data_IF_494040977960
#
_entry.id   IF_494040977960
#
_cell.length_a   1.000
_cell.length_b   1.000
_cell.length_c   1.000
_cell.angle_alpha   90.00
_cell.angle_beta   90.00
_cell.angle_gamma   90.00
#
_symmetry.space_group_name_H-M   'P 1'
#
loop_
_entity.id
_entity.type
_entity.pdbx_description
1 polymer ?
#
# COMPACT_ATOMS: atom_id res chain seq x y z
N UNK A 1 -30.43 4.15 8.12
CA UNK A 1 -29.36 3.95 9.53
C UNK A 1 -27.75 4.52 8.45
N UNK A 2 -26.98 5.23 8.83
CA UNK A 2 -25.77 5.18 8.21
C UNK A 2 -24.69 4.39 9.06
N UNK A 3 -24.18 3.91 7.71
CA UNK A 3 -23.50 2.36 7.87
C UNK A 3 -21.26 3.20 7.97
N UNK A 4 -20.97 3.08 8.96
CA UNK A 4 -19.42 3.68 8.91
C UNK A 4 -18.53 2.79 8.95
N UNK A 5 -17.87 2.31 8.17
CA UNK A 5 -17.01 1.81 8.08
C UNK A 5 -15.89 1.71 7.90
N UNK A 6 -14.53 0.88 7.90
CA UNK A 6 -13.05 0.84 7.15
C UNK A 6 -12.80 -0.49 7.08
N UNK A 7 -12.55 -0.34 5.63
CA UNK A 7 -12.31 -1.85 5.12
C UNK A 7 -10.73 -2.03 4.28
N UNK A 8 -9.82 -2.61 5.08
CA UNK A 8 -8.28 -2.94 4.49
C UNK A 8 -8.57 -4.05 3.77
N UNK A 9 -8.49 -3.97 2.28
CA UNK A 9 -8.53 -4.56 1.24
C UNK A 9 -7.46 -5.32 1.00
N UNK A 10 -7.30 -6.84 0.56
CA UNK A 10 -6.10 -7.39 -0.34
C UNK A 10 -5.49 -6.57 -1.08
N UNK A 11 -4.46 -6.39 -1.67
CA UNK A 11 -3.79 -6.21 -2.48
C UNK A 11 -3.98 -6.30 -4.08
N UNK A 12 -4.35 -7.70 -4.32
CA UNK A 12 -5.06 -8.13 -5.46
C UNK A 12 -6.89 -7.70 -5.60
N UNK A 13 -7.20 -7.06 -5.00
CA UNK A 13 -8.25 -6.62 -4.39
C UNK A 13 -8.93 -5.50 -5.90
N UNK A 14 -7.91 -4.96 -6.59
CA UNK A 14 -7.64 -4.13 -7.41
C UNK A 14 -7.58 -4.43 -8.95
N UNK A 15 -7.19 -5.81 -9.25
CA UNK A 15 -7.28 -6.26 -10.78
C UNK A 15 -8.65 -6.34 -11.23
N UNK A 16 -9.49 -6.88 -10.06
CA UNK A 16 -11.03 -7.10 -10.59
C UNK A 16 -12.17 -5.89 -10.72
N UNK A 17 -12.36 -5.62 -12.32
CA UNK A 17 -13.32 -4.26 -12.46
C UNK A 17 -14.44 -4.19 -11.37
N UNK A 18 -14.94 -5.93 -11.33
CA UNK A 18 -16.18 -6.14 -10.69
C UNK A 18 -16.03 -5.13 -9.11
N UNK A 19 -14.81 -5.11 -9.16
CA UNK A 19 -14.46 -4.98 -7.15
C UNK A 19 -14.19 -3.42 -7.19
N UNK A 20 -14.06 -2.44 -8.66
CA UNK A 20 -14.30 -1.02 -8.27
C UNK A 20 -15.83 -0.83 -8.22
N UNK A 21 -16.51 -1.44 -9.06
CA UNK A 21 -18.12 -1.37 -8.45
C UNK A 21 -18.59 -1.32 -7.50
N UNK A 22 -17.99 -1.61 -6.26
CA UNK A 22 -18.38 -1.87 -5.00
C UNK A 22 -17.46 -0.72 -4.31
N UNK A 23 -15.74 -0.87 -4.36
CA UNK A 23 -15.05 0.45 -3.96
C UNK A 23 -15.53 1.46 -4.18
N UNK A 24 -16.42 2.24 -5.94
CA UNK A 24 -16.56 3.39 -5.59
C UNK A 24 -17.69 3.79 -5.16
N UNK A 25 -18.47 2.62 -4.63
CA UNK A 25 -19.72 3.24 -3.68
C UNK A 25 -19.17 3.60 -2.62
N UNK A 26 -17.90 3.78 -1.83
CA UNK A 26 -17.29 4.93 -1.01
C UNK A 26 -16.31 5.55 -1.35
N UNK A 27 -15.54 5.85 -0.29
CA UNK A 27 -13.87 6.20 -0.39
C UNK A 27 -12.72 5.63 -0.53
N UNK A 28 -12.01 5.02 -1.87
CA UNK A 28 -11.14 4.19 -1.62
C UNK A 28 -9.71 4.76 -1.43
N UNK A 29 -8.90 4.61 -0.63
CA UNK A 29 -7.32 5.31 0.00
C UNK A 29 -6.73 4.23 -0.55
N UNK A 30 -5.44 4.52 -1.40
CA UNK A 30 -4.10 3.71 -2.11
C UNK A 30 -3.17 4.68 -1.03
N UNK A 31 -2.61 3.43 0.02
CA UNK A 31 -1.39 3.49 0.58
C UNK A 31 -0.12 3.10 -0.29
N UNK A 32 0.60 4.39 -0.56
CA UNK A 32 1.25 4.13 -1.68
C UNK A 32 2.78 4.20 -0.82
N UNK A 33 3.65 2.99 -0.74
CA UNK A 33 4.57 2.92 0.00
C UNK A 33 5.60 2.26 -0.92
N UNK A 34 7.03 2.84 -0.59
CA UNK A 34 8.29 2.56 -1.71
C UNK A 34 8.38 0.93 -1.42
N UNK A 35 8.64 0.26 -2.53
CA UNK A 35 8.69 -1.28 -2.70
C UNK A 35 10.13 -1.71 -2.08
N UNK A 36 10.73 -0.91 -1.26
CA UNK A 36 12.29 -1.13 -0.95
C UNK A 36 12.29 -0.98 0.76
N UNK A 37 10.89 -0.27 1.16
CA UNK A 37 10.35 -0.61 2.67
C UNK A 37 9.44 -1.14 2.57
N UNK A 38 8.74 -2.21 1.33
CA UNK A 38 7.75 -3.26 1.58
C UNK A 38 8.72 -4.29 1.82
N UNK A 39 10.12 -4.39 0.98
CA UNK A 39 10.61 -5.83 1.26
C UNK A 39 11.52 -5.86 2.23
N UNK A 40 11.87 -4.68 2.35
CA UNK A 40 12.29 -4.50 4.24
C UNK A 40 11.61 -5.43 5.32
N UNK A 41 9.93 -4.67 5.21
CA UNK A 41 9.46 -5.23 6.01
C UNK A 41 8.77 -6.89 6.32
N UNK A 42 8.86 -7.16 4.65
CA UNK A 42 8.47 -8.70 4.71
C UNK A 42 9.80 -9.78 4.99
N UNK A 43 11.05 -9.03 4.48
CA UNK A 43 12.14 -9.64 4.93
C UNK A 43 12.98 -9.58 6.43
N UNK A 44 12.56 -8.67 7.33
CA UNK A 44 12.55 -8.65 8.44
C UNK A 44 11.57 -9.42 9.12
N UNK A 45 10.07 -10.14 9.12
CA UNK A 45 9.50 -11.06 9.52
C UNK A 45 9.49 -12.46 8.98
N UNK A 46 10.52 -12.62 7.58
CA UNK A 46 10.94 -14.02 7.47
C UNK A 46 9.52 -14.56 6.30
N UNK A 47 10.49 -14.92 5.39
CA UNK A 47 9.60 -15.45 4.05
C UNK A 47 8.55 -16.48 4.46
N UNK A 48 9.22 -17.36 5.54
CA UNK A 48 8.49 -18.70 6.08
C UNK A 48 6.44 -18.58 6.05
N UNK A 49 6.17 -17.43 6.26
CA UNK A 49 4.87 -17.84 6.37
C UNK A 49 4.43 -16.67 4.78
N UNK A 50 4.67 -16.81 3.79
CA UNK A 50 4.20 -15.88 2.56
C UNK A 50 4.90 -17.21 1.71
N UNK A 51 3.86 -17.82 1.01
CA UNK A 51 4.26 -19.09 0.40
C UNK A 51 4.42 -18.14 -1.14
N UNK A 52 4.09 -16.55 -1.42
CA UNK A 52 4.19 -16.16 -2.99
C UNK A 52 5.80 -15.70 -2.98
N UNK A 53 6.46 -15.92 -1.90
CA UNK A 53 8.07 -15.59 -1.99
C UNK A 53 9.11 -16.38 -2.01
N UNK A 54 8.38 -18.11 -2.16
CA UNK A 54 9.31 -19.34 -1.67
C UNK A 54 9.97 -19.60 -2.81
N UNK A 55 9.75 -19.40 -4.02
CA UNK A 55 10.50 -20.12 -4.81
C UNK A 55 11.57 -19.99 -6.00
N UNK A 56 12.15 -18.75 -5.30
CA UNK A 56 13.37 -18.21 -5.66
C UNK A 56 14.46 -18.00 -5.65
N UNK A 57 16.18 -18.11 -6.07
CA UNK A 57 16.96 -17.77 -5.79
C UNK A 57 17.56 -16.23 -4.78
N UNK A 58 18.26 -16.34 -3.52
CA UNK A 58 18.41 -14.60 -3.24
C UNK A 58 18.24 -15.15 -1.61
N UNK A 59 19.01 -13.42 -0.98
CA UNK A 59 18.39 -13.35 0.07
C UNK A 59 17.08 -12.83 0.10
N UNK A 60 16.19 -13.12 1.37
CA UNK A 60 15.11 -12.60 1.57
C UNK A 60 14.55 -11.32 1.03
N UNK A 61 15.27 -10.42 1.44
CA UNK A 61 14.85 -8.69 0.63
C UNK A 61 14.93 -8.75 -0.83
N UNK A 62 15.93 -9.57 -1.50
CA UNK A 62 16.19 -9.84 -2.82
C UNK A 62 14.98 -10.01 -3.56
N UNK A 63 14.91 -11.66 -2.95
CA UNK A 63 12.96 -12.59 -3.40
C UNK A 63 11.83 -11.16 -3.22
N UNK A 64 12.08 -10.98 -1.86
CA UNK A 64 10.25 -9.81 -1.71
C UNK A 64 11.05 -8.61 -2.53
N UNK A 65 11.57 -7.98 -3.02
CA UNK A 65 11.68 -7.02 -3.94
C UNK A 65 11.30 -7.49 -5.53
N UNK A 66 12.16 -8.31 -5.76
CA UNK A 66 11.57 -8.70 -7.41
C UNK A 66 10.18 -8.95 -7.00
N UNK A 67 9.83 -9.95 -6.46
CA UNK A 67 7.71 -10.10 -6.59
C UNK A 67 7.14 -8.60 -6.42
N UNK A 68 7.66 -7.83 -5.39
CA UNK A 68 6.90 -6.90 -5.83
C UNK A 68 6.85 -5.80 -6.73
N UNK A 69 7.84 -5.63 -7.32
CA UNK A 69 8.01 -4.99 -8.41
C UNK A 69 7.42 -5.66 -9.59
N UNK A 70 7.11 -6.91 -9.35
CA UNK A 70 6.62 -7.46 -10.95
C UNK A 70 4.95 -7.22 -10.65
N UNK A 71 4.61 -7.72 -9.21
CA UNK A 71 3.13 -6.85 -8.67
C UNK A 71 2.57 -5.72 -8.99
N UNK A 72 3.70 -4.73 -8.57
CA UNK A 72 3.61 -3.41 -8.32
C UNK A 72 3.35 -3.06 -10.05
N UNK A 73 4.49 -3.26 -10.95
CA UNK A 73 4.01 -2.96 -12.56
C UNK A 73 2.69 -3.93 -12.80
N UNK A 74 1.69 -4.53 -12.66
CA UNK A 74 0.58 -5.39 -13.21
C UNK A 74 -0.13 -4.50 -12.45
N UNK A 75 -0.18 -3.82 -11.00
CA UNK A 75 -1.31 -3.14 -10.08
C UNK A 75 -0.98 -2.21 -10.37
N UNK A 76 -0.18 -1.24 -10.40
CA UNK A 76 0.31 0.03 -10.44
C UNK A 76 -1.09 1.06 -11.09
N UNK A 77 -1.58 0.74 -12.06
CA UNK A 77 -2.74 1.65 -12.95
C UNK A 77 -3.99 1.10 -12.08
N UNK A 78 -4.56 -0.02 -11.53
CA UNK A 78 -5.49 -0.53 -11.50
C UNK A 78 -5.36 0.52 -9.39
N UNK A 79 -4.16 0.72 -8.79
CA UNK A 79 -4.28 1.65 -7.53
C UNK A 79 -4.60 3.36 -7.95
N UNK A 80 -3.91 3.49 -9.16
CA UNK A 80 -3.87 4.79 -9.80
C UNK A 80 -5.90 4.97 -9.62
N UNK A 81 -6.45 4.47 -9.86
CA UNK A 81 -7.97 4.74 -9.55
C UNK A 81 -8.78 5.22 -7.86
N UNK A 82 -7.76 4.68 -6.96
CA UNK A 82 -7.96 5.11 -5.84
C UNK A 82 -8.41 6.18 -5.91
N UNK A 83 -9.77 7.29 -4.69
CA UNK A 83 -9.70 8.69 -4.57
C UNK A 83 -9.06 9.38 -4.33
N UNK A 84 -7.78 8.84 -3.25
CA UNK A 84 -6.92 9.20 -2.56
C UNK A 84 -5.89 8.74 -2.69
N UNK A 85 -4.89 9.01 -2.79
CA UNK A 85 -3.10 8.45 -2.79
C UNK A 85 -2.73 9.01 -1.21
N UNK A 86 -2.05 8.32 -0.35
CA UNK A 86 -1.38 8.73 0.86
C UNK A 86 0.02 8.22 0.32
N UNK A 87 0.82 8.84 -0.52
CA UNK A 87 2.60 8.74 -0.25
C UNK A 87 3.29 8.52 1.22
N UNK A 88 3.64 7.81 1.43
CA UNK A 88 4.74 8.01 2.46
C UNK A 88 5.89 8.70 2.47
N UNK A 89 6.63 8.76 1.26
CA UNK A 89 7.70 9.49 0.44
C UNK A 89 6.81 10.89 0.86
N UNK A 90 6.00 11.41 0.86
CA UNK A 90 5.36 12.72 0.89
C UNK A 90 5.10 13.16 2.58
N UNK A 91 4.71 12.14 2.89
CA UNK A 91 4.62 12.02 4.40
C UNK A 91 5.89 12.50 4.86
N UNK A 92 7.20 11.92 5.00
CA UNK A 92 8.19 12.04 5.09
C UNK A 92 9.09 13.48 4.75
N UNK A 93 8.76 13.79 3.37
CA UNK A 93 8.99 15.00 2.93
C UNK A 93 8.68 16.01 3.89
N UNK A 94 7.31 15.85 3.89
CA UNK A 94 6.67 17.44 4.67
C UNK A 94 7.07 17.31 6.06
N UNK A 95 7.55 15.83 6.99
CA UNK A 95 7.85 16.14 8.42
C UNK A 95 9.48 16.33 8.26
N UNK A 96 10.27 16.63 7.51
CA UNK A 96 11.44 16.39 7.37
C UNK A 96 12.69 14.93 8.06
N UNK A 97 11.38 13.67 7.65
CA UNK A 97 12.63 12.37 7.70
C UNK A 97 13.19 12.41 6.24
N UNK A 98 14.51 11.59 6.63
CA UNK A 98 15.51 11.16 6.01
C UNK A 98 14.55 9.56 5.04
N UNK A 99 13.82 9.17 5.74
CA UNK A 99 13.42 7.85 5.62
C UNK A 99 11.89 7.71 6.05
N UNK A 100 11.67 6.64 4.93
CA UNK A 100 9.59 6.81 5.39
C UNK A 100 9.60 5.06 6.49
N UNK A 101 11.02 4.34 6.52
CA UNK A 101 10.85 3.93 7.81
C UNK A 101 10.61 4.34 9.07
N UNK A 102 10.87 6.26 9.33
CA UNK A 102 10.27 6.59 10.51
C UNK A 102 8.93 7.12 10.68
N UNK A 103 8.13 6.64 9.50
CA UNK A 103 6.67 6.97 9.57
C UNK A 103 5.76 6.08 10.21
N UNK A 104 5.22 6.80 11.15
CA UNK A 104 4.14 5.89 12.23
C UNK A 104 3.01 5.35 11.57
N UNK A 105 1.79 4.51 12.30
CA UNK A 105 0.60 4.43 11.54
C UNK A 105 -0.08 5.55 12.17
N UNK A 106 -0.21 6.20 13.13
CA UNK A 106 -1.16 7.06 13.16
C UNK A 106 -0.53 8.73 12.19
N UNK A 107 0.83 8.78 11.62
CA UNK A 107 0.96 9.72 10.67
C UNK A 107 -0.04 9.18 8.95
N UNK A 108 0.06 8.18 9.33
CA UNK A 108 -0.69 7.33 7.84
C UNK A 108 -2.09 7.87 7.99
N UNK A 109 -2.62 7.53 9.09
CA UNK A 109 -3.85 7.94 9.32
C UNK A 109 -4.28 9.30 9.25
N UNK A 110 -3.28 10.35 9.88
CA UNK A 110 -3.91 11.71 9.61
C UNK A 110 -3.57 12.08 7.85
N UNK A 111 -2.52 11.73 7.52
CA UNK A 111 -2.68 12.16 5.99
C UNK A 111 -3.67 11.47 5.12
N UNK A 112 -4.18 10.51 5.70
CA UNK A 112 -5.16 9.66 5.14
C UNK A 112 -6.53 10.43 5.32
N UNK A 113 -6.50 10.92 6.64
CA UNK A 113 -8.00 11.95 7.04
C UNK A 113 -7.59 13.06 5.65
N UNK A 114 -6.53 14.17 6.08
CA UNK A 114 -6.35 14.89 5.08
C UNK A 114 -7.00 14.80 3.55
N UNK A 115 -6.30 13.87 3.30
CA UNK A 115 -6.16 13.34 1.91
C UNK A 115 -7.80 13.21 1.53
N UNK A 116 -8.68 12.84 2.21
CA UNK A 116 -9.99 12.40 2.40
C UNK A 116 -10.63 14.04 2.52
N UNK A 117 -10.66 14.62 3.40
CA UNK A 117 -11.00 15.92 3.65
C UNK A 117 -11.00 16.52 1.81
N UNK A 118 -9.94 16.91 1.52
CA UNK A 118 -9.58 17.31 -0.10
C UNK A 118 -10.22 17.14 -1.04
N UNK A 119 -10.89 16.06 -0.85
CA UNK A 119 -12.06 15.23 -2.28
C UNK A 119 -13.47 15.03 -1.85
N UNK A 120 -13.60 15.68 -0.57
CA UNK A 120 -14.72 15.41 -0.17
C UNK A 120 -15.74 17.12 -0.22
#
# INVERSE_FOLDING_TARGET
MEHRYVVSTGGGAVIQDENWTYMRKGISVWLDVPLEELAQRIAAVGTKTRPLLDSEPGDAYTKAFRRLSALFEQRYKAYENANARVSLENIAAKLGYKDVSNITPPMIAIEAIEQIGNIL
#
